data_IF_239837521982
#
_entry.id   IF_239837521982
#
_cell.length_a   1.000
_cell.length_b   1.000
_cell.length_c   1.000
_cell.angle_alpha   90.00
_cell.angle_beta   90.00
_cell.angle_gamma   90.00
#
_symmetry.space_group_name_H-M   'P 1'
#
loop_
_entity.id
_entity.type
_entity.pdbx_description
1 polymer ?
#
# COMPACT_ATOMS: atom_id res chain seq x y z
N UNK A 1 18.29 -3.35 -62.96
CA UNK A 1 19.04 -3.69 -61.58
C UNK A 1 19.84 -2.75 -60.88
N UNK A 2 20.71 -1.84 -60.87
CA UNK A 2 21.35 -1.19 -60.54
C UNK A 2 20.42 0.01 -59.98
N UNK A 3 19.09 0.11 -60.36
CA UNK A 3 18.45 1.33 -59.86
C UNK A 3 17.97 0.77 -59.00
N UNK A 4 16.93 -0.43 -58.85
CA UNK A 4 16.09 -1.01 -57.87
C UNK A 4 16.97 -1.16 -56.86
N UNK A 5 18.66 -1.44 -56.34
CA UNK A 5 19.35 -1.86 -55.98
C UNK A 5 19.19 -0.37 -54.75
N UNK A 6 19.57 0.74 -56.02
CA UNK A 6 19.69 2.05 -54.77
C UNK A 6 18.54 2.46 -54.40
N UNK A 7 17.35 2.31 -54.66
CA UNK A 7 15.79 2.39 -54.44
C UNK A 7 15.55 1.78 -52.82
N UNK A 8 15.72 0.50 -53.09
CA UNK A 8 15.83 -0.25 -51.91
C UNK A 8 16.62 -0.19 -50.53
N UNK A 9 17.93 0.23 -50.96
CA UNK A 9 18.83 0.78 -49.73
C UNK A 9 18.34 2.20 -49.67
N UNK A 10 18.18 2.95 -49.87
CA UNK A 10 17.78 4.33 -49.64
C UNK A 10 16.16 3.91 -48.83
N UNK A 11 15.56 3.32 -49.49
CA UNK A 11 14.22 3.26 -48.54
C UNK A 11 14.23 2.47 -47.00
N UNK A 12 15.63 1.33 -46.98
CA UNK A 12 15.73 0.93 -46.05
C UNK A 12 17.01 1.51 -44.69
N UNK A 13 17.36 2.86 -45.41
CA UNK A 13 17.72 4.00 -44.47
C UNK A 13 16.70 4.61 -43.81
N UNK A 14 15.78 4.99 -44.51
CA UNK A 14 15.16 5.92 -44.16
C UNK A 14 13.52 4.97 -42.73
N UNK A 15 13.78 3.92 -43.10
CA UNK A 15 12.74 3.05 -42.59
C UNK A 15 13.54 3.20 -41.25
N UNK A 16 14.98 2.77 -41.29
CA UNK A 16 15.65 2.49 -39.72
C UNK A 16 15.93 3.65 -39.11
N UNK A 17 15.75 5.04 -40.03
CA UNK A 17 15.79 6.64 -38.95
C UNK A 17 14.75 6.57 -38.45
N UNK A 18 13.28 6.61 -38.84
CA UNK A 18 12.38 6.32 -38.39
C UNK A 18 11.75 5.77 -37.47
N UNK A 19 12.23 4.68 -37.32
CA UNK A 19 12.07 3.53 -35.95
C UNK A 19 13.50 4.27 -35.10
N UNK A 20 14.49 4.53 -35.22
CA UNK A 20 15.42 5.03 -33.98
C UNK A 20 14.20 6.42 -33.72
N UNK A 21 13.77 7.21 -34.37
CA UNK A 21 13.48 8.16 -33.81
C UNK A 21 11.92 7.85 -33.08
N UNK A 22 11.07 7.16 -33.37
CA UNK A 22 10.08 6.92 -32.63
C UNK A 22 10.50 6.44 -31.75
N UNK A 23 11.63 5.37 -31.53
CA UNK A 23 12.03 4.75 -30.08
C UNK A 23 12.90 5.59 -28.68
N UNK A 24 12.93 7.00 -29.83
CA UNK A 24 13.74 7.84 -28.24
C UNK A 24 12.76 8.43 -28.29
N UNK A 25 11.51 8.91 -28.72
CA UNK A 25 10.49 9.75 -28.92
C UNK A 25 9.52 9.12 -27.56
N UNK A 26 9.36 7.45 -27.63
CA UNK A 26 8.52 6.78 -26.30
C UNK A 26 9.79 6.62 -25.23
N UNK A 27 10.58 6.87 -25.40
CA UNK A 27 11.86 6.73 -24.05
C UNK A 27 11.94 7.90 -23.34
N UNK A 28 11.86 9.22 -24.10
CA UNK A 28 11.69 10.60 -23.31
C UNK A 28 10.46 10.68 -22.36
N UNK A 29 9.19 9.94 -23.21
CA UNK A 29 7.91 10.25 -23.00
C UNK A 29 7.50 9.38 -21.69
N UNK A 30 8.35 8.49 -21.59
CA UNK A 30 8.11 7.67 -20.16
C UNK A 30 9.06 8.23 -19.20
N UNK A 31 10.53 8.77 -19.21
CA UNK A 31 11.01 8.90 -18.36
C UNK A 31 10.42 10.39 -17.61
N UNK A 32 9.54 10.90 -18.81
CA UNK A 32 9.19 12.89 -18.05
C UNK A 32 7.74 12.03 -17.17
N UNK A 33 7.17 11.44 -17.76
CA UNK A 33 6.15 10.40 -17.43
C UNK A 33 6.37 10.27 -15.55
N UNK A 34 7.40 9.49 -15.43
CA UNK A 34 7.46 9.30 -14.21
C UNK A 34 8.61 10.55 -13.18
N UNK A 35 9.27 11.00 -13.54
CA UNK A 35 9.34 12.73 -12.75
C UNK A 35 8.37 13.28 -12.23
N UNK A 36 7.12 13.79 -13.57
CA UNK A 36 6.42 14.43 -13.10
C UNK A 36 5.02 13.53 -12.30
N UNK A 37 5.55 12.34 -12.04
CA UNK A 37 4.60 11.87 -10.90
C UNK A 37 5.03 11.64 -9.36
N UNK A 38 6.33 11.76 -9.28
CA UNK A 38 6.99 12.22 -8.05
C UNK A 38 6.62 13.33 -7.22
N UNK A 39 6.60 14.62 -8.12
CA UNK A 39 6.20 16.20 -7.65
C UNK A 39 4.57 16.11 -7.20
N UNK A 40 3.59 15.09 -7.49
CA UNK A 40 2.06 15.03 -7.01
C UNK A 40 1.57 15.09 -5.69
N UNK A 41 2.51 14.00 -5.12
CA UNK A 41 1.85 13.33 -3.70
C UNK A 41 1.48 15.08 -3.03
N UNK A 42 2.35 15.67 -2.71
CA UNK A 42 2.23 17.19 -2.04
C UNK A 42 1.07 17.59 -2.08
N UNK A 43 0.62 17.33 -3.16
CA UNK A 43 -1.22 17.19 -3.78
C UNK A 43 -2.04 16.55 -3.17
N UNK A 44 -1.56 15.51 -2.45
CA UNK A 44 -2.74 14.00 -2.12
C UNK A 44 -3.16 14.67 -0.73
N UNK A 45 -2.24 15.07 0.19
CA UNK A 45 -3.11 15.94 1.07
C UNK A 45 -2.30 17.57 1.55
N UNK A 46 -2.90 18.15 1.04
CA UNK A 46 -2.37 20.04 1.15
C UNK A 46 -2.35 20.54 2.11
N UNK A 47 -3.21 19.41 3.71
CA UNK A 47 -3.59 20.19 4.52
C UNK A 47 -3.63 18.23 5.33
N UNK A 48 -3.25 18.97 6.88
CA UNK A 48 -3.36 16.86 7.77
C UNK A 48 -4.84 16.51 7.35
N UNK A 49 -4.70 15.18 7.02
CA UNK A 49 -5.71 14.98 6.62
C UNK A 49 -6.51 14.82 8.35
N UNK A 50 -7.95 15.19 8.22
CA UNK A 50 -8.78 14.63 8.85
C UNK A 50 -10.21 13.91 8.76
N UNK A 51 -10.65 13.01 9.68
CA UNK A 51 -11.27 11.51 9.71
C UNK A 51 -11.59 10.96 11.12
N UNK A 52 -11.70 9.78 10.80
CA UNK A 52 -12.49 8.80 11.62
C UNK A 52 -11.26 7.87 12.05
N UNK A 53 -10.71 6.71 12.84
CA UNK A 53 -10.09 6.39 12.96
C UNK A 53 -10.63 4.93 13.93
N UNK A 54 -11.01 3.87 13.72
CA UNK A 54 -11.51 3.03 14.31
C UNK A 54 -10.67 2.68 15.76
N UNK A 55 -9.32 2.67 15.87
CA UNK A 55 -8.95 2.76 16.95
C UNK A 55 -9.38 3.35 18.41
N UNK A 56 -9.44 4.46 18.48
CA UNK A 56 -10.19 5.53 19.35
C UNK A 56 -11.55 4.88 20.00
N UNK A 57 -12.77 4.54 19.25
CA UNK A 57 -13.55 3.75 19.71
C UNK A 57 -13.66 2.47 19.72
N UNK A 58 -13.02 1.57 18.79
CA UNK A 58 -13.54 -0.10 18.53
C UNK A 58 -12.06 -0.38 18.85
N UNK A 59 -10.75 0.09 19.41
CA UNK A 59 -9.84 -0.92 19.52
C UNK A 59 -9.37 -1.94 17.98
N UNK A 60 -8.85 -3.18 18.42
CA UNK A 60 -8.56 -3.90 17.05
C UNK A 60 -10.11 -4.77 16.61
N UNK A 61 -11.18 -4.26 17.18
CA UNK A 61 -12.45 -5.63 16.74
C UNK A 61 -13.30 -4.59 16.36
N UNK A 62 -12.89 -3.72 15.33
CA UNK A 62 -14.35 -2.68 14.58
C UNK A 62 -14.77 -3.64 13.76
N UNK A 63 -15.87 -4.00 13.00
CA UNK A 63 -16.70 -4.86 12.49
C UNK A 63 -17.30 -3.44 10.95
N UNK A 64 -17.82 -4.57 10.31
CA UNK A 64 -18.16 -3.87 8.50
C UNK A 64 -19.32 -2.76 8.93
N UNK A 65 -20.09 -3.19 9.99
CA UNK A 65 -20.93 -2.58 10.36
C UNK A 65 -21.00 -0.96 10.97
N UNK A 66 -20.05 -1.30 12.11
CA UNK A 66 -19.67 -0.24 12.95
C UNK A 66 -19.01 0.69 11.67
N UNK A 67 -18.17 0.26 10.87
CA UNK A 67 -17.11 1.20 9.70
C UNK A 67 -18.26 2.36 9.07
N UNK A 68 -19.26 1.49 8.70
CA UNK A 68 -20.38 2.20 7.22
C UNK A 68 -21.59 2.92 8.31
N UNK A 69 -22.33 2.51 9.77
CA UNK A 69 -22.82 3.58 10.53
C UNK A 69 -21.74 5.04 11.07
N UNK A 70 -20.13 4.73 11.01
CA UNK A 70 -19.30 6.18 11.23
C UNK A 70 -19.52 6.93 9.80
N UNK A 71 -19.59 6.36 8.91
CA UNK A 71 -18.76 6.96 7.58
C UNK A 71 -20.91 7.45 6.83
N UNK A 72 -21.66 6.89 7.41
CA UNK A 72 -23.11 7.36 7.19
C UNK A 72 -23.05 8.77 8.04
N UNK A 73 -22.62 9.01 9.31
CA UNK A 73 -22.29 10.26 10.20
C UNK A 73 -21.10 11.05 9.83
N UNK A 74 -20.60 10.68 9.37
CA UNK A 74 -19.89 11.79 8.90
C UNK A 74 -20.00 12.52 7.50
N UNK A 75 -20.59 11.25 6.52
CA UNK A 75 -21.07 12.13 5.55
C UNK A 75 -22.33 13.08 6.12
N UNK A 76 -23.03 12.88 6.56
CA UNK A 76 -24.13 13.38 7.28
C UNK A 76 -23.83 14.83 8.07
N UNK A 77 -22.70 14.86 8.72
CA UNK A 77 -22.86 15.65 9.88
C UNK A 77 -21.25 16.24 9.70
N UNK A 78 -20.27 16.39 9.68
CA UNK A 78 -18.78 16.36 9.67
C UNK A 78 -18.21 16.49 8.10
N UNK A 79 -18.63 15.73 7.14
CA UNK A 79 -17.68 16.26 5.71
C UNK A 79 -17.72 17.56 5.39
N UNK A 80 -18.92 18.74 5.25
CA UNK A 80 -18.52 20.15 5.18
C UNK A 80 -18.06 20.60 5.84
N UNK A 81 -17.64 19.85 7.08
CA UNK A 81 -16.11 21.03 8.13
C UNK A 81 -14.76 20.18 7.53
N UNK A 82 -14.86 19.58 6.22
CA UNK A 82 -13.37 18.87 5.46
C UNK A 82 -13.13 17.41 6.11
N UNK A 83 -13.88 16.81 7.27
CA UNK A 83 -13.80 15.52 7.39
C UNK A 83 -13.97 14.35 6.53
N UNK A 84 -12.90 13.78 5.99
CA UNK A 84 -12.85 13.19 4.77
C UNK A 84 -12.72 11.75 4.66
N UNK A 85 -12.07 11.52 5.56
CA UNK A 85 -11.58 10.33 5.26
C UNK A 85 -12.02 8.89 6.97
N UNK A 86 -12.53 7.65 6.64
CA UNK A 86 -12.92 6.75 7.10
C UNK A 86 -11.84 5.60 6.91
N UNK A 87 -11.03 5.20 8.23
CA UNK A 87 -9.93 4.29 8.64
C UNK A 87 -10.24 3.53 9.30
N UNK A 88 -10.00 1.96 8.79
CA UNK A 88 -10.06 0.50 9.21
C UNK A 88 -8.79 0.56 9.85
N UNK A 89 -8.40 0.68 11.40
CA UNK A 89 -7.60 0.49 11.97
C UNK A 89 -6.69 -1.11 12.58
N UNK A 90 -6.18 -1.11 13.11
CA UNK A 90 -4.75 -2.40 13.39
C UNK A 90 -6.11 -3.59 13.79
N UNK A 91 -5.74 -4.76 12.85
CA UNK A 91 -5.90 -6.13 12.95
C UNK A 91 -6.97 -6.55 12.50
N UNK A 92 -7.48 -5.54 11.17
CA UNK A 92 -8.76 -5.81 10.43
C UNK A 92 -8.77 -7.22 9.81
N UNK A 93 -7.47 -8.59 9.75
CA UNK A 93 -6.61 -9.49 9.03
C UNK A 93 -6.93 -10.40 10.08
N UNK A 94 -7.48 -10.23 11.91
CA UNK A 94 -8.02 -11.42 12.85
C UNK A 94 -8.97 -11.85 12.82
N UNK A 95 -9.22 -13.04 12.43
CA UNK A 95 -10.79 -13.80 12.55
C UNK A 95 -11.16 -13.71 14.03
N UNK A 96 -10.05 -14.19 15.31
CA UNK A 96 -10.62 -14.42 16.59
C UNK A 96 -10.32 -13.35 17.41
N UNK A 97 -10.29 -11.77 17.05
CA UNK A 97 -9.81 -10.65 17.73
C UNK A 97 -11.02 -10.73 18.61
N UNK A 98 -10.62 -10.32 19.94
CA UNK A 98 -11.73 -10.43 21.52
C UNK A 98 -11.81 -8.31 21.41
N UNK A 99 -13.06 -8.01 22.20
CA UNK A 99 -13.46 -6.56 22.41
C UNK A 99 -12.09 -5.97 23.46
N UNK A 100 -11.86 -5.46 23.48
CA UNK A 100 -10.66 -4.41 24.11
C UNK A 100 -9.54 -4.43 23.67
N UNK A 101 -8.82 -5.07 23.81
CA UNK A 101 -7.05 -5.10 23.00
C UNK A 101 -6.57 -6.03 22.12
N UNK A 102 -5.46 -6.35 21.69
CA UNK A 102 -4.97 -7.54 20.69
C UNK A 102 -5.23 -8.98 21.80
N UNK A 103 -5.80 -9.75 21.03
CA UNK A 103 -5.56 -11.25 20.97
C UNK A 103 -4.42 -11.59 20.84
N UNK A 104 -3.60 -11.71 21.49
CA UNK A 104 -2.18 -12.53 22.26
C UNK A 104 -1.89 -14.28 21.56
N UNK A 105 -3.17 -14.73 22.26
CA UNK A 105 -3.01 -16.05 22.62
C UNK A 105 -3.40 -16.80 21.25
N UNK A 106 -2.80 -17.03 20.50
CA UNK A 106 -3.33 -17.58 19.16
C UNK A 106 -4.23 -17.25 17.90
N UNK A 107 -3.47 -16.03 17.62
CA UNK A 107 -4.71 -14.85 16.63
C UNK A 107 -4.50 -15.87 15.69
N UNK A 108 -5.49 -15.92 15.23
CA UNK A 108 -5.89 -16.38 13.65
C UNK A 108 -5.69 -15.54 12.40
N UNK A 109 -4.84 -15.33 11.64
CA UNK A 109 -4.51 -14.41 10.74
C UNK A 109 -4.96 -15.04 9.66
N UNK A 110 -6.03 -14.30 8.62
CA UNK A 110 -6.25 -14.26 7.07
C UNK A 110 -4.93 -13.82 6.40
N UNK A 111 -4.92 -14.45 5.74
CA UNK A 111 -3.73 -14.41 4.52
C UNK A 111 -3.97 -14.89 3.09
N UNK A 112 -3.68 -14.34 2.29
CA UNK A 112 -3.58 -14.69 0.87
C UNK A 112 -2.53 -15.98 0.78
N UNK A 113 -2.50 -15.88 -1.00
CA UNK A 113 -1.60 -17.22 -1.14
C UNK A 113 -0.02 -16.54 -1.46
N UNK A 114 -0.38 -15.59 -1.24
CA UNK A 114 1.17 -14.36 -0.70
C UNK A 114 1.41 -13.90 0.00
N UNK A 115 1.00 -14.60 1.52
CA UNK A 115 1.46 -13.70 2.50
C UNK A 115 0.61 -12.22 3.19
N UNK A 116 -0.02 -11.49 2.06
CA UNK A 116 -0.32 -10.65 2.50
C UNK A 116 -1.90 -10.58 3.04
N UNK A 117 -1.81 -9.94 3.84
CA UNK A 117 -3.11 -9.47 5.45
C UNK A 117 -4.40 -9.61 4.42
N UNK A 118 -5.72 -10.14 4.44
CA UNK A 118 -6.99 -10.41 3.99
C UNK A 118 -7.65 -10.02 4.88
N UNK A 119 -8.98 -9.27 4.49
CA UNK A 119 -9.97 -8.94 5.80
C UNK A 119 -10.67 -10.10 6.65
N UNK A 120 -10.71 -10.53 7.38
CA UNK A 120 -11.55 -11.12 8.38
C UNK A 120 -12.77 -11.07 7.90
N UNK A 121 -13.47 -12.45 7.14
CA UNK A 121 -14.93 -11.86 6.74
C UNK A 121 -15.93 -12.67 7.52
N UNK A 122 -15.55 -12.94 9.33
CA UNK A 122 -16.47 -12.93 10.13
C UNK A 122 -16.79 -11.37 10.77
N UNK A 123 -15.88 -10.31 10.61
CA UNK A 123 -15.94 -9.01 10.90
C UNK A 123 -16.29 -8.38 9.25
N UNK A 124 -15.90 -8.47 8.45
CA UNK A 124 -16.34 -8.20 7.17
C UNK A 124 -16.82 -8.20 5.99
N UNK A 125 -17.75 -8.74 5.99
CA UNK A 125 -18.50 -9.96 5.29
C UNK A 125 -18.57 -9.80 3.76
N UNK A 126 -18.58 -8.72 3.22
CA UNK A 126 -18.34 -8.03 2.22
C UNK A 126 -17.06 -7.96 1.25
N UNK A 127 -15.69 -8.49 2.12
CA UNK A 127 -14.81 -8.92 1.89
C UNK A 127 -14.80 -10.23 1.23
N UNK A 128 -15.83 -11.31 1.37
CA UNK A 128 -15.93 -12.54 0.85
C UNK A 128 -15.67 -12.92 -0.39
N UNK A 129 -15.36 -14.24 -0.73
CA UNK A 129 -14.63 -14.48 -2.10
C UNK A 129 -13.87 -13.75 -2.75
N UNK A 130 -13.03 -13.36 -1.87
CA UNK A 130 -11.61 -12.74 -2.38
C UNK A 130 -12.10 -10.90 -2.47
N UNK A 131 -12.99 -10.16 -2.19
CA UNK A 131 -13.14 -8.97 -3.05
C UNK A 131 -12.27 -8.84 -2.13
N UNK A 132 -11.87 -8.43 -1.16
CA UNK A 132 -10.99 -7.42 0.00
C UNK A 132 -11.96 -6.48 0.28
N UNK A 133 -11.48 -5.34 0.64
CA UNK A 133 -12.00 -4.34 1.04
C UNK A 133 -12.76 -3.27 -0.24
N UNK A 134 -12.41 -4.09 -1.76
CA UNK A 134 -13.47 -3.12 -2.83
C UNK A 134 -14.86 -2.88 -2.35
N UNK A 135 -15.71 -3.75 -1.89
CA UNK A 135 -17.24 -3.45 -1.24
C UNK A 135 -17.25 -2.38 -0.39
N UNK A 136 -16.23 -2.26 0.71
CA UNK A 136 -16.08 -1.29 1.62
C UNK A 136 -16.19 0.05 1.29
N UNK A 137 -14.92 0.30 0.81
CA UNK A 137 -14.37 1.12 0.20
C UNK A 137 -15.06 1.68 -1.26
N UNK A 138 -15.86 1.15 -1.76
CA UNK A 138 -16.90 1.57 -2.94
C UNK A 138 -18.16 2.11 -1.93
N UNK A 139 -18.57 1.64 -0.49
CA UNK A 139 -19.81 2.02 0.34
C UNK A 139 -18.60 3.71 0.29
N UNK A 140 -18.10 3.54 1.14
CA UNK A 140 -17.53 4.82 1.65
C UNK A 140 -17.38 6.03 0.55
N UNK A 141 -16.79 5.62 -0.38
CA UNK A 141 -16.80 6.48 -1.67
C UNK A 141 -17.85 7.17 -2.31
N UNK A 142 -19.23 6.11 -1.84
CA UNK A 142 -20.43 6.34 -2.71
C UNK A 142 -21.13 7.39 -1.56
N UNK A 143 -20.56 7.73 -0.20
CA UNK A 143 -21.07 8.91 0.72
C UNK A 143 -20.25 10.54 0.27
N UNK A 144 -18.98 10.29 -0.47
CA UNK A 144 -17.89 10.65 -1.00
C UNK A 144 -16.57 11.72 -0.14
N UNK A 145 -17.04 10.51 0.83
CA UNK A 145 -15.50 10.14 1.58
C UNK A 145 -14.14 9.21 1.30
N UNK A 146 -13.33 9.39 1.89
CA UNK A 146 -12.08 8.58 1.31
C UNK A 146 -12.01 7.18 2.57
N UNK A 147 -11.43 6.37 1.65
CA UNK A 147 -11.22 4.67 2.68
C UNK A 147 -9.70 4.92 2.86
N UNK A 148 -9.49 4.85 4.18
CA UNK A 148 -8.00 4.40 4.14
C UNK A 148 -7.99 2.59 5.73
N UNK A 149 -7.10 2.52 5.34
CA UNK A 149 -6.59 1.23 6.36
C UNK A 149 -5.64 1.08 7.20
N UNK A 150 -5.28 0.25 8.04
CA UNK A 150 -3.90 0.15 8.64
C UNK A 150 -2.60 -0.51 8.45
N UNK A 151 -1.76 -0.76 8.37
CA UNK A 151 -0.94 -2.27 8.23
C UNK A 151 0.33 -1.49 8.98
N UNK A 152 0.72 -2.78 9.70
CA UNK A 152 1.82 -3.26 9.87
C UNK A 152 3.24 -3.07 9.20
N UNK A 153 4.56 -2.63 9.24
CA UNK A 153 5.64 -2.65 8.74
C UNK A 153 5.98 -4.11 8.60
N UNK A 154 6.85 -4.56 7.38
CA UNK A 154 6.92 -5.66 7.45
C UNK A 154 6.62 -6.64 6.92
N UNK A 155 6.76 -8.47 7.29
CA UNK A 155 5.95 -9.26 6.57
C UNK A 155 5.62 -9.89 7.73
N UNK A 156 4.53 -10.28 7.36
CA UNK A 156 3.51 -11.35 8.61
C UNK A 156 4.41 -12.39 8.75
N UNK A 157 4.51 -12.87 10.60
CA UNK A 157 5.37 -14.02 10.68
C UNK A 157 4.95 -15.21 10.32
N UNK A 158 3.58 -15.25 9.78
CA UNK A 158 2.36 -16.57 9.78
C UNK A 158 3.43 -16.76 8.33
N UNK A 159 3.49 -15.78 7.15
CA UNK A 159 3.84 -15.78 5.78
C UNK A 159 5.38 -16.45 5.74
N UNK A 160 6.43 -15.68 6.56
CA UNK A 160 7.43 -16.28 6.28
C UNK A 160 7.47 -17.98 7.06
N UNK A 161 6.54 -18.77 8.21
CA UNK A 161 6.92 -19.80 8.58
C UNK A 161 6.49 -20.65 7.99
N UNK A 162 5.24 -20.23 6.93
CA UNK A 162 4.76 -21.11 5.22
C UNK A 162 5.43 -21.34 4.20
N UNK A 163 6.62 -20.25 4.43
CA UNK A 163 7.05 -20.02 3.09
C UNK A 163 6.21 -19.18 1.85
N UNK A 164 5.64 -18.63 2.24
CA UNK A 164 4.58 -17.97 0.87
C UNK A 164 5.52 -17.66 0.11
N UNK A 165 4.86 -17.16 -1.44
CA UNK A 165 5.34 -16.93 -2.58
C UNK A 165 5.52 -15.50 -1.88
N UNK A 166 6.29 -14.43 -2.51
CA UNK A 166 6.08 -13.39 -3.07
C UNK A 166 5.66 -12.84 -4.21
N UNK A 167 4.81 -12.54 -4.41
CA UNK A 167 4.69 -12.04 -5.87
C UNK A 167 5.25 -11.43 -6.91
N UNK A 168 5.37 -12.09 -7.97
CA UNK A 168 6.18 -11.19 -9.42
C UNK A 168 7.80 -10.92 -8.67
N UNK A 169 8.18 -12.14 -7.90
CA UNK A 169 9.25 -12.29 -7.34
C UNK A 169 10.48 -13.21 -7.59
N UNK A 170 9.73 -14.40 -8.83
CA UNK A 170 10.38 -15.05 -9.34
C UNK A 170 11.03 -16.15 -8.49
N UNK A 171 10.22 -16.88 -7.48
CA UNK A 171 10.43 -18.15 -6.69
C UNK A 171 10.63 -17.76 -5.39
N UNK A 172 11.27 -16.18 -5.08
CA UNK A 172 11.49 -15.63 -3.75
C UNK A 172 9.98 -15.96 -2.87
N UNK A 173 10.89 -16.41 -1.65
CA UNK A 173 9.85 -16.10 -0.83
C UNK A 173 9.13 -15.39 0.88
N UNK A 174 8.66 -15.21 1.60
CA UNK A 174 8.48 -14.26 2.92
C UNK A 174 9.72 -14.68 3.74
N UNK A 175 10.22 -16.04 3.66
CA UNK A 175 11.38 -16.57 4.17
C UNK A 175 12.54 -15.93 3.86
N UNK A 176 12.61 -15.51 2.76
CA UNK A 176 13.96 -15.13 1.95
C UNK A 176 14.17 -13.32 2.06
N UNK A 177 13.46 -13.10 2.77
CA UNK A 177 13.21 -11.50 2.27
C UNK A 177 13.30 -10.61 4.21
N UNK A 178 12.69 -11.38 5.21
CA UNK A 178 12.51 -11.19 6.86
C UNK A 178 13.80 -11.18 7.36
N UNK A 179 13.93 -10.48 8.81
CA UNK A 179 15.14 -10.41 9.37
C UNK A 179 14.02 -10.29 10.63
N UNK A 180 15.02 -10.95 11.71
CA UNK A 180 14.51 -10.87 13.35
C UNK A 180 15.48 -9.87 14.32
N UNK A 181 16.06 -8.73 13.75
CA UNK A 181 17.07 -7.89 14.22
C UNK A 181 16.25 -6.86 15.02
N UNK A 182 15.02 -6.98 14.39
CA UNK A 182 13.99 -5.76 14.66
C UNK A 182 12.94 -6.23 14.62
N UNK A 183 12.23 -5.75 16.19
CA UNK A 183 10.56 -6.60 16.36
C UNK A 183 9.91 -5.43 16.92
N UNK A 184 8.82 -5.13 16.24
CA UNK A 184 7.75 -4.52 17.09
C UNK A 184 7.45 -4.73 18.30
N UNK A 185 7.66 -3.50 19.59
CA UNK A 185 8.17 -4.42 21.11
C UNK A 185 6.71 -4.41 21.51
N UNK A 186 5.64 -4.15 20.86
CA UNK A 186 4.05 -4.08 21.23
C UNK A 186 3.50 -5.21 20.42
N UNK A 187 3.69 -5.68 19.30
CA UNK A 187 3.06 -6.65 18.48
C UNK A 187 4.10 -7.41 17.53
N UNK A 188 4.20 -8.56 17.58
CA UNK A 188 5.07 -9.50 16.97
C UNK A 188 4.35 -10.34 15.90
N UNK A 189 3.27 -9.49 15.22
CA UNK A 189 2.26 -10.28 13.97
C UNK A 189 3.50 -10.23 12.83
N UNK A 190 4.57 -9.69 12.88
CA UNK A 190 5.42 -9.32 11.76
C UNK A 190 6.67 -8.72 11.79
N UNK A 191 7.83 -9.47 10.94
CA UNK A 191 8.89 -9.41 10.88
C UNK A 191 9.27 -8.06 10.13
N UNK A 192 10.74 -7.58 10.64
CA UNK A 192 11.24 -6.77 9.73
C UNK A 192 11.66 -7.22 8.01
N UNK A 193 11.13 -6.15 6.98
CA UNK A 193 12.05 -6.91 5.80
C UNK A 193 13.54 -6.25 5.69
N UNK A 194 14.40 -6.71 4.91
CA UNK A 194 15.63 -6.33 4.79
C UNK A 194 15.28 -5.64 3.21
N UNK A 195 15.79 -4.95 3.10
CA UNK A 195 15.57 -3.63 1.79
C UNK A 195 16.22 -4.30 0.69
N UNK A 196 17.52 -5.13 0.94
CA UNK A 196 18.54 -5.14 0.24
C UNK A 196 18.48 -6.63 -0.59
N UNK A 197 17.38 -7.16 0.22
CA UNK A 197 16.90 -8.89 -0.58
C UNK A 197 15.88 -8.76 -1.83
N UNK A 198 16.81 -9.59 -2.56
CA UNK A 198 15.74 -10.04 -4.21
C UNK A 198 14.12 -9.91 -3.34
N UNK A 199 13.62 -9.53 -3.77
CA UNK A 199 11.91 -9.79 -3.51
C UNK A 199 11.61 -9.08 -2.33
N UNK A 200 12.08 -7.95 -1.86
CA UNK A 200 11.56 -7.14 -0.68
C UNK A 200 10.99 -6.06 -1.19
N UNK A 201 11.33 -5.31 -2.19
CA UNK A 201 10.39 -4.19 -3.09
C UNK A 201 8.99 -4.99 -3.42
N UNK A 202 9.39 -6.60 -4.26
CA UNK A 202 8.19 -7.00 -5.07
C UNK A 202 7.43 -7.30 -3.87
N UNK A 203 7.65 -7.34 -2.43
CA UNK A 203 6.36 -7.48 -1.67
C UNK A 203 5.94 -6.54 -1.87
N UNK A 204 6.55 -5.46 -1.14
CA UNK A 204 5.27 -4.16 -1.05
C UNK A 204 4.66 -3.57 -2.27
N UNK A 205 5.46 -3.94 -3.38
CA UNK A 205 4.44 -3.45 -4.85
C UNK A 205 3.31 -4.23 -4.31
N UNK A 206 3.58 -5.55 -4.15
CA UNK A 206 2.56 -6.30 -4.43
C UNK A 206 1.03 -5.87 -3.43
N UNK A 207 1.77 -5.36 -2.36
CA UNK A 207 0.90 -5.17 -1.11
C UNK A 207 -0.05 -3.59 -1.76
N UNK A 208 0.81 -2.54 -2.03
CA UNK A 208 0.33 -1.55 -2.99
C UNK A 208 -0.31 -1.75 -4.03
N UNK A 209 -0.24 -2.75 -4.87
CA UNK A 209 -1.17 -3.17 -6.31
C UNK A 209 -2.43 -3.56 -5.45
N UNK A 210 -2.54 -4.99 -4.54
CA UNK A 210 -3.50 -5.03 -3.83
C UNK A 210 -4.42 -3.73 -3.32
N UNK A 211 -3.99 -3.14 -2.79
CA UNK A 211 -5.03 -1.82 -1.68
C UNK A 211 -5.24 -0.83 -2.83
N UNK A 212 -4.61 -0.31 -3.93
CA UNK A 212 -4.87 0.18 -5.14
C UNK A 212 -6.55 -0.34 -5.31
N UNK A 213 -6.16 -1.89 -5.91
CA UNK A 213 -7.45 -2.68 -6.60
C UNK A 213 -8.41 -2.15 -5.18
N UNK A 214 -8.45 -2.44 -4.34
CA UNK A 214 -9.54 -2.33 -3.28
C UNK A 214 -10.03 -0.50 -3.52
N UNK A 215 -9.16 0.44 -4.22
CA UNK A 215 -9.92 1.82 -4.01
C UNK A 215 -9.15 2.44 -2.73
N UNK A 216 -8.35 2.00 -1.81
CA UNK A 216 -7.83 2.26 -1.05
C UNK A 216 -7.07 3.73 -0.90
N UNK A 217 -7.29 5.33 -0.06
CA UNK A 217 -7.00 6.33 -0.25
C UNK A 217 -6.31 6.87 1.08
N UNK A 218 -5.95 6.10 1.65
CA UNK A 218 -5.27 6.25 2.79
C UNK A 218 -4.50 5.16 3.83
N UNK A 219 -3.33 5.28 4.30
CA UNK A 219 -2.43 4.46 4.45
C UNK A 219 -2.02 4.23 5.79
N UNK A 220 -2.22 3.98 7.33
CA UNK A 220 -1.82 4.68 8.25
C UNK A 220 -0.77 3.03 9.05
N UNK A 221 0.70 3.35 8.98
CA UNK A 221 1.62 2.22 8.98
C UNK A 221 2.48 2.29 10.09
N UNK A 222 2.18 1.55 11.21
CA UNK A 222 2.92 1.67 12.24
C UNK A 222 4.36 0.62 12.25
N UNK A 223 4.87 1.42 13.44
CA UNK A 223 6.25 0.93 13.65
C UNK A 223 7.55 1.25 12.52
N UNK A 224 7.16 2.52 11.86
CA UNK A 224 7.68 3.43 11.03
C UNK A 224 8.83 4.31 11.61
N UNK A 225 8.50 4.98 12.31
CA UNK A 225 8.83 6.16 12.97
C UNK A 225 10.02 6.48 13.93
N UNK A 226 9.83 4.57 15.18
CA UNK A 226 10.23 4.65 16.19
C UNK A 226 10.79 3.33 16.46
N UNK A 227 12.03 3.00 16.25
CA UNK A 227 12.96 4.20 15.64
C UNK A 227 12.61 3.84 14.32
N UNK A 228 13.36 4.52 13.60
CA UNK A 228 13.06 5.62 11.62
C UNK A 228 13.54 4.42 11.27
N UNK A 229 12.83 3.88 9.94
CA UNK A 229 13.13 2.79 8.96
C UNK A 229 13.06 3.32 7.80
N UNK A 230 14.26 3.90 7.81
CA UNK A 230 13.95 4.64 6.09
C UNK A 230 13.75 3.77 5.30
N UNK A 231 14.72 2.83 5.09
CA UNK A 231 14.55 1.95 3.95
C UNK A 231 13.86 1.15 3.71
N UNK A 232 12.91 0.68 4.66
CA UNK A 232 11.05 0.21 4.61
C UNK A 232 9.85 1.31 4.12
N UNK A 233 10.11 2.59 4.13
CA UNK A 233 9.26 4.11 4.23
C UNK A 233 10.08 4.18 2.64
N UNK A 234 10.95 4.55 2.57
CA UNK A 234 11.19 4.38 0.58
C UNK A 234 10.71 2.89 -0.21
N UNK A 235 11.20 1.98 0.17
CA UNK A 235 10.35 0.97 -0.24
C UNK A 235 8.60 0.95 -0.22
N UNK A 236 8.07 1.36 0.41
CA UNK A 236 6.74 1.89 0.77
C UNK A 236 6.06 2.55 -0.34
N UNK A 237 7.04 3.98 -0.58
CA UNK A 237 7.00 5.02 -1.23
C UNK A 237 6.74 5.03 -2.28
N UNK A 238 8.26 4.19 -2.96
CA UNK A 238 7.82 3.41 -4.52
C UNK A 238 6.82 2.24 -4.70
N UNK A 239 6.16 1.88 -3.50
CA UNK A 239 5.30 1.00 -3.98
C UNK A 239 3.74 1.88 -4.45
N UNK A 240 3.61 3.11 -3.43
CA UNK A 240 2.57 3.71 -3.67
C UNK A 240 2.59 4.49 -4.96
N UNK A 241 3.88 4.99 -5.04
CA UNK A 241 4.30 5.60 -6.68
C UNK A 241 3.95 4.91 -7.64
N UNK A 242 4.38 3.61 -7.69
CA UNK A 242 4.24 2.72 -8.96
C UNK A 242 2.80 2.21 -9.01
N UNK A 243 1.74 2.33 -8.65
CA UNK A 243 0.48 2.14 -8.14
C UNK A 243 -0.47 3.33 -9.14
N UNK A 244 -0.26 4.53 -9.02
CA UNK A 244 -0.54 5.32 -10.06
C UNK A 244 -1.65 6.07 -9.21
N UNK A 245 -2.05 5.14 -7.96
CA UNK A 245 -3.06 6.09 -7.38
C UNK A 245 -2.78 6.62 -6.40
N UNK A 246 -3.88 8.06 -5.71
CA UNK A 246 -2.82 8.91 -4.65
C UNK A 246 -3.24 8.06 -3.47
N UNK A 247 -2.09 7.44 -2.83
CA UNK A 247 -2.96 7.42 -1.42
C UNK A 247 -1.75 7.86 -0.51
N UNK A 248 -2.49 8.56 0.14
CA UNK A 248 -1.43 9.19 2.03
C UNK A 248 -1.30 8.27 2.62
N UNK A 249 0.34 8.29 2.62
CA UNK A 249 1.04 7.85 3.79
C UNK A 249 0.84 8.31 5.11
N UNK A 250 0.60 7.36 6.05
CA UNK A 250 0.84 8.48 7.67
C UNK A 250 1.53 7.10 8.30
N UNK A 251 2.71 7.74 8.86
CA UNK A 251 3.72 7.28 9.62
C UNK A 251 3.63 7.08 10.65
N UNK A 252 3.41 6.12 11.88
CA UNK A 252 2.79 5.94 13.36
C UNK A 252 4.14 4.98 13.66
N UNK A 253 4.41 4.92 14.87
CA UNK A 253 3.58 5.72 16.17
C UNK A 253 4.51 7.39 16.55
N UNK A 254 3.87 7.81 16.98
CA UNK A 254 4.79 9.42 17.55
C UNK A 254 5.33 10.32 16.33
N UNK A 255 6.09 11.30 16.74
CA UNK A 255 6.69 12.08 15.84
C UNK A 255 7.41 11.27 15.16
N UNK A 256 7.90 12.50 13.90
CA UNK A 256 8.90 11.62 13.22
C UNK A 256 10.33 12.87 13.97
N UNK A 257 11.59 11.60 13.94
CA UNK A 257 12.86 12.70 14.16
C UNK A 257 12.84 13.91 13.42
N UNK A 258 13.35 14.82 14.23
CA UNK A 258 13.73 16.42 13.54
C UNK A 258 14.41 16.01 12.44
N UNK A 259 15.54 15.17 12.71
CA UNK A 259 16.97 14.91 12.07
C UNK A 259 16.86 14.32 10.81
N UNK A 260 15.52 13.56 10.53
CA UNK A 260 14.73 13.05 9.23
C UNK A 260 13.13 14.12 8.89
N UNK A 261 13.23 15.36 8.88
CA UNK A 261 12.02 15.98 8.72
C UNK A 261 12.31 16.24 7.16
N UNK A 262 13.67 16.36 6.62
CA UNK A 262 13.77 16.47 5.03
C UNK A 262 13.52 14.97 4.00
N UNK A 263 13.86 13.48 4.65
CA UNK A 263 13.62 12.70 4.09
C UNK A 263 11.81 12.44 4.58
N UNK A 264 11.35 12.99 5.57
CA UNK A 264 9.53 12.33 5.35
C UNK A 264 9.23 13.32 4.85
N UNK A 265 9.17 14.65 4.23
CA UNK A 265 8.92 15.26 2.97
C UNK A 265 9.29 15.33 1.91
N UNK A 266 10.30 14.59 1.42
CA UNK A 266 10.77 14.31 0.60
C UNK A 266 10.39 13.15 -0.59
#
# INVERSE_FOLDING_TARGET
>A
MYIEQVILYIMNKRITLFLITLLTVCGVQSQNNNQNRNADFHKWAETPPMGWNSWDCFGANVTEAEVKANADYMAEHLKDYGWEYIVVDIRWFVENQTTGYYNFKDPKYVLDEYGRYMPAVNRFPSAGNGNGFKPLADYVHSKGLKFGIHLMRGVPTLAVEKKLPVKDAGGVTAADIYSTDWKCPWLGDNYTIVADRPGAQEYYNSIFDLYASWGVDFVKIDDLSRPYHQAEIEMIRKAIDRTGRPIVLSMSPGETDVNKADHAVG
#
